data_IF_277319694615
#
_entry.id   IF_277319694615
#
_cell.length_a   1.000
_cell.length_b   1.000
_cell.length_c   1.000
_cell.angle_alpha   90.00
_cell.angle_beta   90.00
_cell.angle_gamma   90.00
#
_symmetry.space_group_name_H-M   'P 1'
#
loop_
_entity.id
_entity.type
_entity.pdbx_description
1 polymer ?
#
# COMPACT_ATOMS: atom_id res chain seq x y z
N UNK A 1 66.09 18.04 -16.60
CA UNK A 1 65.90 17.90 -15.31
C UNK A 1 64.12 18.03 -15.04
N UNK A 2 63.41 18.93 -15.54
CA UNK A 2 62.39 19.11 -14.97
C UNK A 2 60.79 18.68 -15.71
N UNK A 3 61.04 17.99 -16.60
CA UNK A 3 59.67 17.08 -17.27
C UNK A 3 59.20 16.03 -16.70
N UNK A 4 60.21 15.06 -15.98
CA UNK A 4 59.75 13.91 -15.47
C UNK A 4 58.75 13.93 -14.31
N UNK A 5 58.80 14.93 -13.55
CA UNK A 5 58.33 15.26 -12.32
C UNK A 5 56.51 16.14 -13.08
N UNK A 6 56.42 16.30 -13.83
CA UNK A 6 55.62 16.61 -14.71
C UNK A 6 54.26 15.58 -14.87
N UNK A 7 54.96 14.46 -15.33
CA UNK A 7 54.38 13.52 -15.90
C UNK A 7 54.07 12.45 -15.17
N UNK A 8 54.98 12.13 -14.03
CA UNK A 8 54.32 11.59 -12.26
C UNK A 8 53.56 12.08 -11.93
N UNK A 9 53.70 13.27 -11.63
CA UNK A 9 52.42 14.11 -10.48
C UNK A 9 50.54 14.25 -11.61
N UNK A 10 51.02 14.22 -13.12
CA UNK A 10 49.87 14.30 -14.07
C UNK A 10 49.11 12.81 -13.97
N UNK A 11 49.64 11.72 -13.87
CA UNK A 11 49.23 10.26 -13.71
C UNK A 11 48.31 10.22 -12.53
N UNK A 12 49.34 10.19 -11.31
CA UNK A 12 48.40 10.65 -9.57
C UNK A 12 47.52 11.30 -9.92
N UNK A 13 47.45 12.52 -10.36
CA UNK A 13 46.11 13.50 -10.36
C UNK A 13 44.84 12.61 -11.11
N UNK A 14 45.38 12.06 -12.00
CA UNK A 14 44.49 10.82 -13.36
C UNK A 14 43.62 10.09 -12.19
N UNK A 15 44.78 9.55 -11.37
CA UNK A 15 44.16 8.60 -10.87
C UNK A 15 43.16 8.84 -9.96
N UNK A 16 43.55 9.61 -9.07
CA UNK A 16 43.13 10.38 -7.76
C UNK A 16 41.72 10.99 -8.56
N UNK A 17 41.49 11.52 -9.74
CA UNK A 17 40.55 12.23 -10.44
C UNK A 17 39.41 10.73 -10.76
N UNK A 18 40.03 9.91 -11.43
CA UNK A 18 39.15 8.66 -11.34
C UNK A 18 39.09 7.80 -10.69
N UNK A 19 39.28 8.02 -9.67
CA UNK A 19 38.74 7.56 -8.30
C UNK A 19 37.65 7.84 -7.37
N UNK A 20 37.99 9.58 -7.93
CA UNK A 20 36.59 10.20 -7.27
C UNK A 20 35.51 9.90 -7.93
N UNK A 21 35.41 9.84 -9.19
CA UNK A 21 34.76 9.42 -10.50
C UNK A 21 33.99 8.17 -9.92
N UNK A 22 34.27 7.40 -10.17
CA UNK A 22 33.95 6.03 -9.67
C UNK A 22 33.55 5.95 -8.28
N UNK A 23 33.98 6.86 -7.46
CA UNK A 23 33.37 6.71 -6.20
C UNK A 23 31.59 7.34 -6.68
N UNK A 24 31.85 8.90 -7.14
CA UNK A 24 30.70 9.74 -7.61
C UNK A 24 29.48 8.56 -8.42
N UNK A 25 30.17 7.72 -9.10
CA UNK A 25 29.59 7.27 -10.35
C UNK A 25 28.65 6.17 -9.50
N UNK A 26 28.84 5.41 -8.33
CA UNK A 26 28.94 4.09 -7.55
C UNK A 26 27.70 5.07 -6.66
N UNK A 27 27.48 6.13 -5.69
CA UNK A 27 27.00 6.39 -4.92
C UNK A 27 25.47 7.18 -6.09
N UNK A 28 25.93 7.56 -6.89
CA UNK A 28 24.64 7.98 -7.73
C UNK A 28 24.05 6.58 -8.26
N UNK A 29 24.67 5.41 -8.66
CA UNK A 29 23.83 4.22 -8.86
C UNK A 29 22.95 4.32 -7.53
N UNK A 30 23.44 3.67 -6.28
CA UNK A 30 22.97 3.20 -5.23
C UNK A 30 21.48 4.24 -4.62
N UNK A 31 21.68 5.55 -4.93
CA UNK A 31 20.72 6.61 -4.92
C UNK A 31 19.33 6.61 -5.68
N UNK A 32 19.82 6.41 -7.26
CA UNK A 32 18.84 5.91 -8.39
C UNK A 32 18.06 4.79 -8.13
N UNK A 33 18.60 3.61 -7.47
CA UNK A 33 17.99 2.20 -6.98
C UNK A 33 16.93 2.67 -6.14
N UNK A 34 17.76 3.34 -5.02
CA UNK A 34 16.53 3.55 -3.65
C UNK A 34 15.43 4.52 -4.08
N UNK A 35 15.77 5.16 -4.99
CA UNK A 35 14.32 6.15 -6.00
C UNK A 35 13.21 5.60 -6.44
N UNK A 36 13.89 4.09 -7.50
CA UNK A 36 12.87 3.23 -7.72
C UNK A 36 12.51 2.36 -6.90
N UNK A 37 13.19 2.06 -5.71
CA UNK A 37 12.32 1.45 -5.09
C UNK A 37 11.00 1.97 -3.74
N UNK A 38 11.72 3.13 -3.76
CA UNK A 38 10.70 4.30 -2.79
C UNK A 38 9.66 4.38 -3.77
N UNK A 39 9.85 4.92 -5.05
CA UNK A 39 8.77 5.13 -5.86
C UNK A 39 7.54 3.97 -6.10
N UNK A 40 7.87 2.81 -6.04
CA UNK A 40 7.41 1.52 -6.04
C UNK A 40 6.84 1.39 -5.05
N UNK A 41 7.63 1.29 -3.84
CA UNK A 41 6.74 1.13 -2.66
C UNK A 41 5.45 2.04 -2.40
N UNK A 42 5.69 3.26 -2.69
CA UNK A 42 4.40 4.60 -3.01
C UNK A 42 3.50 4.36 -3.52
N UNK A 43 3.74 3.44 -4.60
CA UNK A 43 2.44 3.41 -5.74
C UNK A 43 2.20 1.98 -5.10
N UNK A 44 2.54 1.00 -4.79
CA UNK A 44 2.07 -0.10 -4.05
C UNK A 44 1.57 0.48 -3.21
N UNK A 45 1.64 1.31 -1.85
CA UNK A 45 0.52 1.74 -0.96
C UNK A 45 -0.63 2.15 -1.30
N UNK A 46 -0.40 3.23 -2.53
CA UNK A 46 -1.69 3.91 -2.42
C UNK A 46 -2.68 2.64 -3.25
N UNK A 47 -1.93 2.15 -4.18
CA UNK A 47 -2.83 0.69 -4.55
C UNK A 47 -3.80 -0.14 -3.51
N UNK A 48 -2.81 -0.62 -2.93
CA UNK A 48 -3.23 -1.06 -1.44
C UNK A 48 -4.27 -0.35 -0.86
N UNK A 49 -4.01 0.76 -0.74
CA UNK A 49 -5.26 1.57 0.26
C UNK A 49 -6.68 1.93 -0.69
N UNK A 50 -6.66 1.66 -2.02
CA UNK A 50 -7.46 1.59 -2.59
C UNK A 50 -7.93 0.63 -2.86
N UNK A 51 -7.69 -1.02 -3.02
CA UNK A 51 -8.08 -1.93 -2.29
C UNK A 51 -8.88 -1.83 -1.63
N UNK A 52 -7.99 -1.79 -0.76
CA UNK A 52 -8.36 -2.11 0.81
C UNK A 52 -10.26 -0.72 1.19
N UNK A 53 -9.96 0.33 0.09
CA UNK A 53 -11.15 0.63 0.47
C UNK A 53 -12.58 0.45 -0.71
N UNK A 54 -12.11 -0.21 -1.80
CA UNK A 54 -12.93 -1.11 -2.54
C UNK A 54 -13.46 -2.47 -2.19
N UNK A 55 -12.27 -3.23 -0.91
CA UNK A 55 -13.16 -4.12 -0.45
C UNK A 55 -14.25 -3.37 0.77
N UNK A 56 -13.81 -2.58 1.47
CA UNK A 56 -14.93 -2.17 2.51
C UNK A 56 -16.10 -1.47 1.85
N UNK A 57 -16.06 -0.82 0.46
CA UNK A 57 -17.61 -0.97 0.04
C UNK A 57 -17.90 -2.25 -0.09
N UNK A 58 -17.19 -3.14 -0.37
CA UNK A 58 -17.92 -3.95 -1.10
C UNK A 58 -18.43 -4.74 0.49
N UNK A 59 -18.35 -4.70 1.23
CA UNK A 59 -18.51 -5.42 2.67
C UNK A 59 -20.21 -4.32 2.74
N UNK A 60 -20.05 -3.12 3.09
CA UNK A 60 -20.85 -2.64 3.31
C UNK A 60 -22.16 -2.89 2.20
N UNK A 61 -22.03 -3.03 0.81
CA UNK A 61 -23.11 -3.17 0.12
C UNK A 61 -23.82 -4.88 0.55
N UNK A 62 -22.60 -5.74 0.83
CA UNK A 62 -23.42 -7.28 1.65
C UNK A 62 -23.83 -7.08 2.56
N UNK A 63 -23.55 -5.62 3.74
CA UNK A 63 -24.33 -6.09 5.09
C UNK A 63 -26.00 -5.04 4.86
N UNK A 64 -25.85 -4.20 3.85
CA UNK A 64 -27.11 -3.92 3.55
C UNK A 64 -28.05 -4.89 2.86
N UNK A 65 -27.63 -5.90 1.99
CA UNK A 65 -28.45 -7.01 1.84
C UNK A 65 -28.65 -8.60 2.80
N UNK A 66 -28.16 -7.78 3.92
CA UNK A 66 -28.25 -8.99 5.28
C UNK A 66 -27.54 -10.02 5.18
N UNK A 67 -26.29 -9.40 4.35
CA UNK A 67 -25.44 -10.71 4.41
C UNK A 67 -24.24 -10.26 5.86
N UNK A 68 -23.24 -11.46 5.71
CA UNK A 68 -22.33 -11.41 6.45
C UNK A 68 -21.02 -11.46 5.64
N UNK A 69 -20.64 -10.31 5.68
CA UNK A 69 -18.95 -9.84 5.20
C UNK A 69 -18.34 -10.32 5.55
N UNK A 70 -18.04 -11.29 6.34
CA UNK A 70 -16.69 -11.94 7.07
C UNK A 70 -16.00 -12.68 6.59
N UNK A 71 -14.86 -12.55 5.95
CA UNK A 71 -14.18 -13.42 5.33
C UNK A 71 -14.01 -13.27 3.88
N UNK A 72 -14.76 -12.48 3.66
CA UNK A 72 -14.79 -11.81 2.00
C UNK A 72 -13.41 -11.61 1.70
N UNK A 73 -12.71 -12.49 0.80
CA UNK A 73 -11.56 -11.88 -0.15
C UNK A 73 -11.75 -11.84 -1.61
N UNK A 74 -11.00 -11.00 -2.23
CA UNK A 74 -11.04 -11.40 -3.83
C UNK A 74 -9.38 -11.14 -3.98
N UNK A 75 -8.95 -11.45 -4.91
CA UNK A 75 -7.68 -11.23 -5.59
C UNK A 75 -7.54 -10.73 -7.31
N UNK A 76 -7.51 -9.42 -7.09
CA UNK A 76 -7.61 -8.74 -8.74
C UNK A 76 -6.29 -8.76 -9.50
N UNK A 77 -6.16 -9.70 -10.40
CA UNK A 77 -4.90 -9.70 -10.95
C UNK A 77 -5.26 -9.12 -12.65
N UNK A 78 -4.68 -7.83 -12.71
CA UNK A 78 -5.18 -7.13 -14.52
C UNK A 78 -3.91 -6.43 -15.00
N UNK A 79 -3.86 -7.29 -15.85
CA UNK A 79 -2.25 -6.21 -16.86
C UNK A 79 -1.01 -6.40 -16.20
N UNK A 80 -0.52 -7.12 -15.41
CA UNK A 80 0.59 -7.71 -14.91
C UNK A 80 0.36 -7.21 -13.44
N UNK A 81 -0.73 -6.54 -12.99
CA UNK A 81 -1.16 -6.06 -11.77
C UNK A 81 -1.99 -6.99 -11.26
N UNK A 82 -1.27 -7.55 -9.71
CA UNK A 82 -2.14 -8.49 -8.81
C UNK A 82 -2.00 -7.88 -7.60
N UNK A 83 -3.52 -7.47 -6.89
CA UNK A 83 -3.69 -7.55 -5.45
C UNK A 83 -4.96 -7.91 -4.39
N UNK A 84 -4.83 -8.08 -3.56
CA UNK A 84 -6.13 -8.45 -2.98
C UNK A 84 -6.52 -7.83 -2.10
N UNK A 85 -8.08 -8.05 -1.44
CA UNK A 85 -8.45 -7.59 -0.38
C UNK A 85 -9.42 -8.72 0.71
N UNK A 86 -8.95 -8.51 1.47
CA UNK A 86 -9.68 -9.64 2.59
C UNK A 86 -10.47 -8.81 3.95
N UNK A 87 -11.59 -9.04 3.83
CA UNK A 87 -12.65 -8.05 5.12
C UNK A 87 -12.53 -9.40 6.47
N UNK A 88 -12.32 -8.53 7.59
CA UNK A 88 -12.85 -9.06 9.05
C UNK A 88 -13.75 -8.48 9.82
N UNK A 89 -14.62 -9.22 10.13
CA UNK A 89 -15.50 -8.34 11.05
C UNK A 89 -15.22 -8.39 12.57
N UNK A 90 -15.90 -7.67 13.57
CA UNK A 90 -15.77 -7.61 15.02
C UNK A 90 -17.08 -6.83 15.34
N UNK A 91 -17.45 -7.26 16.67
CA UNK A 91 -18.79 -6.54 16.92
C UNK A 91 -17.67 -5.86 18.33
N UNK A 92 -18.49 -4.61 18.60
CA UNK A 92 -18.13 -3.73 19.36
C UNK A 92 -18.96 -3.05 19.93
N UNK A 93 -19.60 -3.71 20.84
CA UNK A 93 -20.78 -3.39 21.66
C UNK A 93 -22.04 -3.39 20.97
N UNK A 94 -23.11 -2.83 20.62
CA UNK A 94 -24.13 -2.96 19.47
C UNK A 94 -23.90 -2.61 18.38
N UNK A 95 -22.60 -1.78 18.12
CA UNK A 95 -21.99 -1.93 16.72
C UNK A 95 -21.43 -2.72 16.06
N UNK A 96 -20.98 -2.96 14.78
CA UNK A 96 -20.74 -3.79 13.82
C UNK A 96 -19.03 -3.14 13.39
N UNK A 97 -17.90 -3.19 13.74
CA UNK A 97 -16.64 -2.65 12.91
C UNK A 97 -16.14 -3.70 11.72
N UNK A 98 -16.35 -3.19 10.94
CA UNK A 98 -15.81 -3.72 9.27
C UNK A 98 -14.45 -3.67 8.65
N UNK A 99 -13.04 -4.03 9.09
CA UNK A 99 -11.91 -4.05 8.53
C UNK A 99 -11.72 -4.67 7.04
N UNK A 100 -10.95 -3.63 6.32
CA UNK A 100 -10.80 -4.07 4.54
C UNK A 100 -8.67 -4.21 5.12
N UNK A 101 -8.50 -5.34 4.62
CA UNK A 101 -6.90 -5.59 4.75
C UNK A 101 -6.73 -5.31 2.66
N UNK A 102 -6.29 -4.72 2.40
CA UNK A 102 -5.82 -4.17 1.07
C UNK A 102 -4.09 -4.63 0.85
N UNK A 103 -3.59 -5.59 -0.03
CA UNK A 103 -2.42 -5.73 -0.56
C UNK A 103 -1.93 -5.73 -1.55
N UNK A 104 -1.18 -4.86 -2.18
CA UNK A 104 -0.38 -4.70 -2.99
C UNK A 104 0.76 -4.72 -3.13
N UNK A 105 1.67 -6.43 -3.71
CA UNK A 105 3.80 -6.32 -3.74
C UNK A 105 3.72 -6.80 -2.39
N UNK A 106 4.45 -5.78 -1.70
CA UNK A 106 5.30 -5.78 -0.28
C UNK A 106 3.61 -4.99 0.25
N UNK A 107 3.56 -4.27 0.20
CA UNK A 107 2.73 -3.06 0.21
C UNK A 107 0.89 -3.78 1.18
N UNK A 108 0.96 -3.29 2.43
CA UNK A 108 -0.37 -3.64 3.22
C UNK A 108 -0.84 -2.58 3.87
N UNK A 109 -2.53 -2.49 3.37
CA UNK A 109 -3.28 -1.13 4.16
C UNK A 109 -4.39 -1.21 4.22
N UNK A 110 -5.07 -1.00 5.69
CA UNK A 110 -5.88 -1.80 6.12
C UNK A 110 -7.55 -0.36 6.52
N UNK A 111 -8.44 -0.53 6.37
CA UNK A 111 -9.43 0.64 6.32
C UNK A 111 -10.30 -0.22 7.40
N UNK A 112 -10.33 0.37 8.32
CA UNK A 112 -11.94 -0.07 9.19
C UNK A 112 -13.10 0.93 9.70
N UNK A 113 -14.49 0.67 9.80
CA UNK A 113 -15.22 1.52 9.23
C UNK A 113 -16.56 0.86 10.85
N UNK A 114 -16.73 1.91 11.74
CA UNK A 114 -17.45 1.28 12.91
C UNK A 114 -19.11 1.20 11.94
N UNK A 115 -20.14 0.50 11.96
CA UNK A 115 -21.60 0.64 11.73
C UNK A 115 -22.34 0.01 12.68
N UNK A 116 -23.29 0.54 13.36
CA UNK A 116 -24.73 0.50 13.88
C UNK A 116 -25.31 -0.73 12.67
N UNK A 117 -25.83 -1.11 12.96
CA UNK A 117 -26.97 -2.25 12.43
C UNK A 117 -28.37 -1.81 13.04
N UNK A 118 -29.17 -0.66 12.87
CA UNK A 118 -30.67 -0.93 13.27
C UNK A 118 -31.57 -2.18 12.30
N UNK A 119 -31.76 -3.29 13.26
CA UNK A 119 -32.56 -4.22 12.41
C UNK A 119 -33.87 -4.17 12.17
N UNK A 120 -33.98 -4.48 10.82
CA UNK A 120 -35.59 -4.25 10.59
C UNK A 120 -36.65 -5.31 11.30
N UNK A 121 -37.61 -4.50 12.19
CA UNK A 121 -38.94 -5.56 12.42
C UNK A 121 -38.93 -6.76 11.80
N UNK A 122 -38.90 -6.75 10.76
CA UNK A 122 -39.63 -7.97 9.76
C UNK A 122 -37.97 -8.72 9.63
N UNK A 123 -37.83 -10.22 9.61
CA UNK A 123 -37.04 -11.06 9.45
C UNK A 123 -36.43 -11.14 8.50
N UNK A 124 -37.80 -10.64 7.74
CA UNK A 124 -37.33 -10.57 6.07
C UNK A 124 -36.24 -9.84 4.68
N UNK A 125 -36.69 -8.48 6.04
CA UNK A 125 -36.14 -7.04 4.89
C UNK A 125 -34.94 -6.93 5.35
N UNK A 126 -34.41 -5.68 3.87
CA UNK A 126 -33.43 -4.94 4.36
C UNK A 126 -32.90 -4.60 5.41
N UNK A 127 -31.88 -4.21 6.09
CA UNK A 127 -31.46 -3.33 6.81
C UNK A 127 -32.59 -2.14 7.00
N UNK A 128 -33.09 -1.32 7.42
CA UNK A 128 -33.52 0.07 7.36
C UNK A 128 -32.83 1.35 7.00
N UNK A 129 -31.43 0.88 8.43
CA UNK A 129 -30.63 1.69 8.79
C UNK A 129 -29.41 2.03 8.80
N UNK A 130 -28.38 1.67 8.15
CA UNK A 130 -26.97 2.06 7.70
C UNK A 130 -26.13 3.32 8.56
N UNK A 131 -25.73 3.38 9.94
CA UNK A 131 -25.12 4.26 10.17
C UNK A 131 -23.87 4.35 10.77
N UNK A 132 -22.79 5.12 9.82
CA UNK A 132 -21.46 5.07 9.72
C UNK A 132 -21.37 5.57 11.54
N UNK A 133 -20.51 5.30 12.15
CA UNK A 133 -20.05 5.92 13.32
C UNK A 133 -18.50 5.98 13.29
N UNK A 134 -18.08 5.93 12.83
CA UNK A 134 -16.22 6.09 12.77
C UNK A 134 -15.66 5.77 10.90
N UNK A 135 -14.78 6.53 10.30
CA UNK A 135 -14.02 6.09 9.73
C UNK A 135 -12.84 6.19 9.95
N UNK A 136 -11.71 5.08 10.35
CA UNK A 136 -10.39 5.14 10.37
C UNK A 136 -9.37 4.53 9.98
N UNK A 137 -8.74 5.17 8.71
CA UNK A 137 -8.09 4.75 8.01
C UNK A 137 -6.08 4.41 8.80
#
# INVERSE_FOLDING_TARGET
MRRWNRRGSAVVAAMIALTILTCLGGTLAVLLRTETDSSQNFLEGIAAQGLAEAGLRRAIVVLYKNGNPHGLAETLNRDGWSGSYRITTSTEGTALRVRSNGRVGAAARSVSVLVSLTLNPRPDGPLTELTVLSWDN
#
